data_IF_087888726889
#
_entry.id   IF_087888726889
#
_cell.length_a   1.000
_cell.length_b   1.000
_cell.length_c   1.000
_cell.angle_alpha   90.00
_cell.angle_beta   90.00
_cell.angle_gamma   90.00
#
_symmetry.space_group_name_H-M   'P 1'
#
loop_
_entity.id
_entity.type
_entity.pdbx_description
1 polymer ?
#
# COMPACT_ATOMS: atom_id res chain seq x y z
N UNK A 1 -3.21 23.75 -3.24
CA UNK A 1 -1.43 24.22 -3.99
C UNK A 1 -0.99 22.82 -2.55
N UNK A 2 -0.65 22.14 -3.21
CA UNK A 2 0.39 20.96 -2.45
C UNK A 2 0.78 19.62 -3.02
N UNK A 3 0.70 19.34 -4.54
CA UNK A 3 0.50 18.46 -5.34
C UNK A 3 1.83 18.08 -6.09
N UNK A 4 2.49 19.09 -5.26
CA UNK A 4 4.09 19.12 -5.58
C UNK A 4 5.48 18.72 -4.89
N UNK A 5 5.47 17.36 -3.75
CA UNK A 5 6.33 17.39 -2.88
C UNK A 5 6.23 15.89 -3.22
N UNK A 6 5.92 15.63 -4.19
CA UNK A 6 6.26 13.55 -4.11
C UNK A 6 6.46 13.20 -5.30
N UNK A 7 7.76 13.66 -6.19
CA UNK A 7 8.73 13.64 -7.16
C UNK A 7 9.43 12.33 -7.12
N UNK A 8 9.69 11.65 -5.63
CA UNK A 8 10.56 10.53 -5.16
C UNK A 8 9.67 9.60 -4.04
N UNK A 9 9.07 9.59 -3.45
CA UNK A 9 8.31 9.00 -2.85
C UNK A 9 7.94 7.15 -3.14
N UNK A 10 8.84 6.75 -3.05
CA UNK A 10 8.68 5.15 -3.45
C UNK A 10 7.57 4.62 -3.04
N UNK A 11 6.68 4.07 -4.24
CA UNK A 11 5.04 4.10 -4.25
C UNK A 11 5.24 1.98 -4.27
N UNK A 12 4.25 1.40 -3.47
CA UNK A 12 4.31 0.07 -3.96
C UNK A 12 3.21 -0.51 -3.66
N UNK A 13 2.51 -1.38 -4.15
CA UNK A 13 1.03 -1.99 -4.14
C UNK A 13 1.51 -3.53 -3.19
N UNK A 14 0.82 -4.03 -2.99
CA UNK A 14 0.52 -5.25 -1.73
C UNK A 14 1.47 -6.39 -2.59
N UNK A 15 0.96 -6.36 -3.82
CA UNK A 15 1.57 -7.28 -4.99
C UNK A 15 3.03 -7.18 -4.99
N UNK A 16 3.66 -5.82 -5.14
CA UNK A 16 5.29 -5.62 -5.75
C UNK A 16 5.91 -5.82 -4.21
N UNK A 17 5.36 -5.47 -2.98
CA UNK A 17 5.70 -6.11 -1.55
C UNK A 17 5.77 -7.13 -1.07
N UNK A 18 4.90 -8.09 -1.78
CA UNK A 18 4.67 -9.61 -1.84
C UNK A 18 5.72 -10.28 -2.65
N UNK A 19 6.07 -9.82 -3.82
CA UNK A 19 7.37 -10.58 -4.30
C UNK A 19 8.53 -10.03 -4.00
N UNK A 20 9.03 -8.73 -3.26
CA UNK A 20 9.87 -8.53 -2.94
C UNK A 20 10.29 -8.94 -1.63
N UNK A 21 9.51 -9.37 -0.98
CA UNK A 21 9.62 -10.04 0.16
C UNK A 21 8.86 -11.91 0.37
N UNK A 22 8.82 -12.10 -0.80
CA UNK A 22 8.97 -13.61 -1.25
C UNK A 22 7.31 -14.15 -0.10
N UNK A 23 6.28 -12.99 -0.15
CA UNK A 23 5.81 -13.98 0.48
C UNK A 23 4.07 -13.96 0.19
N UNK A 24 2.78 -14.51 0.64
CA UNK A 24 1.17 -14.65 0.04
C UNK A 24 1.07 -13.06 0.30
N UNK A 25 0.39 -12.33 -1.27
CA UNK A 25 -0.52 -11.22 -1.45
C UNK A 25 -1.27 -11.10 -0.25
N UNK A 26 -2.32 -11.78 0.11
CA UNK A 26 -3.17 -12.02 1.07
C UNK A 26 -2.19 -11.52 2.90
N UNK A 27 -1.15 -12.31 2.82
CA UNK A 27 -0.58 -12.02 4.21
C UNK A 27 0.05 -10.34 4.39
N UNK A 28 0.33 -9.98 2.86
CA UNK A 28 1.30 -8.86 2.95
C UNK A 28 -0.14 -7.70 3.60
N UNK A 29 -1.47 -7.90 2.89
CA UNK A 29 -2.33 -6.99 3.07
C UNK A 29 -3.16 -7.26 4.83
N UNK A 30 -3.38 -8.41 5.18
CA UNK A 30 -3.05 -8.55 6.75
C UNK A 30 -1.83 -7.70 7.75
N UNK A 31 -0.61 -7.64 7.38
CA UNK A 31 0.35 -7.15 7.71
C UNK A 31 0.18 -5.83 8.23
N UNK A 32 -0.55 -5.15 6.82
CA UNK A 32 -0.58 -3.92 6.61
C UNK A 32 -2.20 -3.23 7.44
N UNK A 33 -2.79 -3.80 7.73
CA UNK A 33 -4.25 -3.97 8.46
C UNK A 33 -3.81 -3.73 10.01
N UNK A 34 -2.92 -4.77 9.98
CA UNK A 34 -2.72 -4.72 11.63
C UNK A 34 -1.69 -3.99 11.91
N UNK A 35 -1.05 -3.57 11.05
CA UNK A 35 0.52 -2.04 11.17
C UNK A 35 -0.40 -1.15 11.20
N UNK A 36 -1.64 -0.78 10.92
CA UNK A 36 -2.36 0.45 10.58
C UNK A 36 -3.29 0.31 12.00
N UNK A 37 -3.92 -0.54 12.09
CA UNK A 37 -4.59 -0.74 13.40
C UNK A 37 -3.68 -0.50 14.44
N UNK A 38 -2.14 -0.95 14.54
CA UNK A 38 -1.52 -0.54 15.63
C UNK A 38 -1.23 0.62 15.62
N UNK A 39 -1.50 1.48 14.76
CA UNK A 39 -0.49 2.98 14.66
C UNK A 39 0.65 2.93 14.40
N UNK A 40 1.33 2.04 13.54
CA UNK A 40 2.71 2.06 13.00
C UNK A 40 2.59 2.32 12.01
N UNK A 41 1.85 2.21 11.00
CA UNK A 41 1.67 3.23 9.80
C UNK A 41 0.41 3.38 9.53
N UNK A 42 0.33 4.51 8.77
CA UNK A 42 -0.76 5.12 8.11
C UNK A 42 -1.41 4.10 7.18
N UNK A 43 -2.68 3.96 7.18
CA UNK A 43 -3.20 2.80 5.70
C UNK A 43 -3.00 3.63 4.74
N UNK A 44 -2.18 2.58 3.82
CA UNK A 44 -1.99 2.65 2.49
C UNK A 44 -2.90 3.23 1.56
N UNK A 45 -3.05 4.66 0.94
CA UNK A 45 -3.63 5.08 0.27
C UNK A 45 -4.51 3.96 -0.50
N UNK A 46 -5.84 3.49 -0.76
CA UNK A 46 -6.38 2.93 -1.10
C UNK A 46 -6.89 3.05 -2.68
N UNK A 47 -6.35 2.14 -3.53
CA UNK A 47 -6.64 2.55 -5.35
C UNK A 47 -8.31 2.34 -5.29
N UNK A 48 -8.70 3.22 -5.53
CA UNK A 48 -10.34 3.14 -5.94
C UNK A 48 -9.98 2.76 -7.70
N UNK A 49 -10.33 1.11 -7.26
CA UNK A 49 -10.01 0.70 -8.76
C UNK A 49 -11.75 1.32 -8.96
N UNK A 50 -11.66 2.35 -10.13
CA UNK A 50 -12.47 2.33 -11.36
C UNK A 50 -12.28 1.26 -12.02
N UNK A 51 -13.61 0.18 -11.80
CA UNK A 51 -14.29 -0.32 -12.94
C UNK A 51 -14.86 -0.03 -14.14
N UNK A 52 -13.95 0.66 -15.16
CA UNK A 52 -14.06 0.94 -16.59
C UNK A 52 -14.97 -0.51 -16.92
N UNK A 53 -16.31 -0.43 -16.90
CA UNK A 53 -17.00 -0.93 -17.97
C UNK A 53 -16.91 -0.78 -19.66
#
# INVERSE_FOLDING_TARGET
MSELMNGNAIKMTSIEIAELVGSRHDKVKQSIERLAARGVIRNPPMVVFEKNQ
#
